data_IF_467038102178
#
_entry.id   IF_467038102178
#
_cell.length_a   1.000
_cell.length_b   1.000
_cell.length_c   1.000
_cell.angle_alpha   90.00
_cell.angle_beta   90.00
_cell.angle_gamma   90.00
#
_symmetry.space_group_name_H-M   'P 1'
#
loop_
_entity.id
_entity.type
_entity.pdbx_description
1 polymer ?
#
# COMPACT_ATOMS: atom_id res chain seq x y z
N UNK A 1 -23.23 8.40 2.70
CA UNK A 1 -22.51 7.96 1.36
C UNK A 1 -23.05 6.70 1.16
N UNK A 2 -22.90 5.99 0.30
CA UNK A 2 -23.49 4.78 -0.34
C UNK A 2 -21.60 4.17 -0.81
N UNK A 3 -21.30 3.03 -0.21
CA UNK A 3 -19.99 2.67 -0.98
C UNK A 3 -19.99 2.94 -2.52
N UNK A 4 -19.13 2.20 -3.29
CA UNK A 4 -19.51 2.51 -4.93
C UNK A 4 -18.94 0.64 -5.21
N UNK A 5 -19.71 -0.12 -5.61
CA UNK A 5 -19.14 -1.31 -5.65
C UNK A 5 -19.26 -1.62 -6.94
N UNK A 6 -18.03 -2.58 -7.60
CA UNK A 6 -17.93 -2.26 -9.10
C UNK A 6 -18.29 -3.95 -9.18
N UNK A 7 -18.65 -4.26 -10.28
CA UNK A 7 -18.98 -6.04 -11.12
C UNK A 7 -17.46 -6.12 -11.92
N UNK A 8 -17.37 -7.31 -11.97
CA UNK A 8 -16.30 -7.83 -12.87
C UNK A 8 -16.11 -7.25 -14.59
N UNK A 9 -16.97 -6.80 -14.82
CA UNK A 9 -17.26 -6.21 -16.32
C UNK A 9 -16.72 -4.79 -15.67
N UNK A 10 -17.06 -3.88 -15.13
CA UNK A 10 -16.42 -2.75 -14.75
C UNK A 10 -14.80 -3.14 -14.18
N UNK A 11 -14.82 -3.87 -13.46
CA UNK A 11 -12.97 -3.99 -13.19
C UNK A 11 -12.69 -4.70 -14.62
N UNK A 12 -12.83 -4.95 -15.11
CA UNK A 12 -12.80 -5.08 -16.84
C UNK A 12 -12.28 -4.13 -17.39
N UNK A 13 -12.90 -3.36 -17.54
CA UNK A 13 -13.23 -1.91 -18.32
C UNK A 13 -11.80 -1.30 -17.50
N UNK A 14 -12.02 -1.00 -16.11
CA UNK A 14 -10.97 0.26 -15.58
C UNK A 14 -9.51 -0.83 -15.89
N UNK A 15 -9.37 -1.68 -15.25
CA UNK A 15 -8.02 -2.39 -15.32
C UNK A 15 -7.59 -2.78 -17.19
N UNK A 16 -8.56 -2.54 -17.87
CA UNK A 16 -8.14 -2.78 -19.78
C UNK A 16 -7.57 -4.60 -20.05
N UNK A 17 -8.80 -5.12 -18.79
CA UNK A 17 -8.15 -6.79 -19.43
C UNK A 17 -9.55 -7.38 -19.85
N UNK A 18 -9.82 -8.67 -20.07
CA UNK A 18 -11.15 -9.04 -20.57
C UNK A 18 -11.47 -9.70 -19.04
N UNK A 19 -12.41 -10.31 -18.79
CA UNK A 19 -13.67 -10.87 -17.81
C UNK A 19 -12.91 -12.05 -17.06
N UNK A 20 -12.48 -12.87 -18.38
CA UNK A 20 -11.37 -14.24 -18.10
C UNK A 20 -10.82 -13.83 -17.53
N UNK A 21 -9.65 -12.62 -17.29
CA UNK A 21 -8.33 -12.73 -16.53
C UNK A 21 -8.52 -11.89 -15.28
N UNK A 22 -9.63 -10.97 -15.09
CA UNK A 22 -10.63 -10.97 -13.99
C UNK A 22 -10.61 -12.20 -13.02
N UNK A 23 -11.52 -12.81 -13.75
CA UNK A 23 -11.85 -14.44 -13.23
C UNK A 23 -10.48 -15.29 -12.65
N UNK A 24 -9.69 -15.25 -12.83
CA UNK A 24 -8.22 -16.21 -13.06
C UNK A 24 -7.72 -15.57 -12.39
N UNK A 25 -7.60 -13.99 -11.59
CA UNK A 25 -7.16 -13.88 -10.65
C UNK A 25 -7.58 -13.71 -9.80
N UNK A 26 -8.70 -13.75 -9.42
CA UNK A 26 -9.92 -14.42 -8.33
C UNK A 26 -9.24 -15.72 -7.89
N UNK A 27 -9.70 -16.17 -9.31
CA UNK A 27 -8.92 -17.73 -8.95
C UNK A 27 -7.75 -18.40 -8.49
N UNK A 28 -6.93 -17.16 -8.35
CA UNK A 28 -5.17 -17.10 -7.98
C UNK A 28 -5.29 -16.73 -6.86
N UNK A 29 -6.31 -16.15 -5.95
CA UNK A 29 -6.07 -15.24 -4.73
C UNK A 29 -5.57 -14.27 -4.81
N UNK A 30 -5.09 -13.73 -6.44
CA UNK A 30 -4.31 -12.33 -5.90
C UNK A 30 -5.02 -11.43 -6.17
N UNK A 31 -6.60 -11.11 -6.47
CA UNK A 31 -7.69 -10.31 -6.52
C UNK A 31 -8.83 -10.42 -5.63
N UNK A 32 -9.01 -9.90 -4.83
CA UNK A 32 -10.00 -10.20 -3.72
C UNK A 32 -11.39 -9.68 -4.22
N UNK A 33 -12.36 -10.24 -3.74
CA UNK A 33 -14.03 -10.06 -3.97
C UNK A 33 -14.62 -10.50 -2.76
N UNK A 34 -15.95 -10.03 -2.89
CA UNK A 34 -16.68 -10.65 -1.92
C UNK A 34 -18.01 -11.05 -3.38
N UNK A 35 -19.08 -11.88 -2.90
CA UNK A 35 -19.89 -12.51 -3.45
C UNK A 35 -21.56 -12.01 -2.76
N UNK A 36 -22.11 -11.42 -4.05
CA UNK A 36 -23.64 -11.07 -4.08
C UNK A 36 -24.21 -12.22 -5.15
N UNK A 37 -25.09 -13.72 -4.25
CA UNK A 37 -25.16 -14.42 -5.04
C UNK A 37 -23.89 -15.28 -5.92
N UNK A 38 -23.96 -15.36 -7.12
CA UNK A 38 -23.34 -15.90 -8.38
C UNK A 38 -22.04 -15.03 -8.43
N UNK A 39 -22.56 -13.76 -8.36
CA UNK A 39 -21.87 -12.67 -8.82
C UNK A 39 -20.55 -12.02 -8.09
N UNK A 40 -19.33 -11.92 -8.68
CA UNK A 40 -18.24 -11.04 -7.88
C UNK A 40 -18.27 -9.56 -7.85
N UNK A 41 -17.83 -9.25 -6.66
CA UNK A 41 -18.18 -7.87 -6.44
C UNK A 41 -16.89 -7.20 -6.00
N UNK A 42 -16.63 -6.09 -6.11
CA UNK A 42 -15.49 -5.41 -5.62
C UNK A 42 -15.65 -4.14 -5.14
N UNK A 43 -15.19 -3.58 -3.88
CA UNK A 43 -14.82 -2.48 -3.59
C UNK A 43 -13.63 -1.71 -4.21
N UNK A 44 -13.56 0.03 -3.98
CA UNK A 44 -12.86 0.57 -4.26
C UNK A 44 -10.70 0.05 -3.71
N UNK A 45 -11.16 -0.54 -1.93
CA UNK A 45 -9.92 -0.88 -2.02
C UNK A 45 -9.62 -2.38 -2.12
N UNK A 46 -10.19 -3.02 -2.91
CA UNK A 46 -10.02 -4.49 -3.44
C UNK A 46 -9.01 -3.71 -4.69
N UNK A 47 -9.40 -2.86 -5.42
CA UNK A 47 -9.14 -2.29 -6.63
C UNK A 47 -7.28 -2.14 -6.36
N UNK A 48 -7.70 -1.22 -5.28
CA UNK A 48 -5.94 -0.44 -5.24
C UNK A 48 -5.39 -1.43 -4.25
N UNK A 49 -5.99 -2.16 -3.79
CA UNK A 49 -4.81 -3.58 -2.54
C UNK A 49 -4.22 -4.29 -4.22
N UNK A 50 -4.82 -4.85 -5.15
CA UNK A 50 -4.61 -5.49 -6.43
C UNK A 50 -3.71 -4.52 -7.42
N UNK A 51 -3.86 -3.56 -7.79
CA UNK A 51 -2.88 -2.63 -8.56
C UNK A 51 -1.68 -1.98 -7.64
N UNK A 52 -2.04 -1.91 -6.21
CA UNK A 52 -0.41 -1.45 -5.59
C UNK A 52 0.41 -2.88 -5.68
N UNK A 53 -0.07 -4.05 -6.43
CA UNK A 53 0.84 -5.03 -5.97
C UNK A 53 1.67 -5.22 -7.67
N UNK A 54 1.11 -4.70 -8.57
CA UNK A 54 1.57 -4.55 -9.72
C UNK A 54 2.42 -3.73 -10.36
N UNK A 55 1.90 -2.59 -9.57
CA UNK A 55 3.28 -1.15 -10.15
C UNK A 55 4.70 -1.04 -8.92
N UNK A 56 4.91 -1.86 -7.89
CA UNK A 56 5.80 -1.87 -6.78
C UNK A 56 5.94 -3.56 -6.26
N UNK A 57 5.23 -4.16 -6.15
CA UNK A 57 5.49 -5.58 -5.57
C UNK A 57 5.32 -5.07 -4.12
N UNK A 58 5.03 -4.25 -3.17
CA UNK A 58 4.53 -3.55 -2.46
C UNK A 58 3.29 -2.95 -2.16
N UNK A 59 2.46 -3.66 -0.93
CA UNK A 59 1.11 -3.27 -0.36
C UNK A 59 1.31 -1.96 -0.21
N UNK A 60 -0.22 -1.04 0.00
CA UNK A 60 -0.20 0.20 0.18
C UNK A 60 0.54 0.17 1.58
N UNK A 61 -0.24 -0.70 2.32
CA UNK A 61 0.81 -0.79 4.11
C UNK A 61 2.19 -0.88 4.16
N UNK A 62 2.98 -1.23 3.23
CA UNK A 62 4.36 -1.54 3.11
C UNK A 62 5.03 -0.15 2.22
N UNK A 63 3.92 0.73 1.70
CA UNK A 63 4.51 1.81 0.88
C UNK A 63 4.64 2.77 2.44
N UNK A 64 3.35 2.85 3.58
CA UNK A 64 3.54 3.70 4.17
C UNK A 64 4.30 3.49 5.27
N UNK A 65 4.61 2.11 5.54
CA UNK A 65 5.89 1.72 6.24
C UNK A 65 7.28 1.79 6.24
N UNK A 66 7.24 2.45 4.67
CA UNK A 66 8.38 2.25 4.30
C UNK A 66 8.48 3.66 4.19
N UNK A 67 7.63 5.28 4.15
CA UNK A 67 7.23 6.65 4.53
C UNK A 67 7.76 6.43 5.86
N UNK A 68 7.31 6.25 6.94
CA UNK A 68 7.46 5.73 8.03
C UNK A 68 8.90 5.94 8.51
N UNK A 69 9.46 4.80 8.47
CA UNK A 69 10.82 3.90 8.53
C UNK A 69 11.56 5.24 7.62
N UNK A 70 11.34 6.10 6.62
CA UNK A 70 12.45 7.20 6.46
C UNK A 70 12.26 8.30 7.25
N UNK A 71 10.61 8.81 7.30
CA UNK A 71 10.39 9.57 8.70
C UNK A 71 11.72 9.23 10.35
N UNK A 72 11.70 8.15 10.18
CA UNK A 72 12.07 7.81 11.72
C UNK A 72 13.69 7.91 12.03
N UNK A 73 14.37 7.75 10.33
CA UNK A 73 15.62 7.41 10.32
C UNK A 73 16.42 9.14 10.30
N UNK A 74 15.49 10.23 9.81
CA UNK A 74 15.84 10.92 9.20
C UNK A 74 15.76 11.81 11.20
N UNK A 75 15.08 11.65 11.26
CA UNK A 75 14.73 12.08 13.28
C UNK A 75 16.09 11.24 14.18
N UNK A 76 16.41 10.20 13.76
CA UNK A 76 17.61 9.46 14.34
C UNK A 76 18.49 10.35 14.30
N UNK A 77 18.88 10.61 12.48
CA UNK A 77 20.01 10.91 12.22
C UNK A 77 20.08 12.49 12.27
N UNK A 78 19.10 13.65 13.47
CA UNK A 78 19.17 14.34 13.42
C UNK A 78 19.33 14.70 15.29
N UNK A 79 18.89 13.71 16.19
CA UNK A 79 19.25 13.19 17.62
C UNK A 79 20.38 13.05 17.76
N UNK A 80 21.46 12.30 16.56
CA UNK A 80 22.90 11.91 16.40
C UNK A 80 23.60 13.09 16.63
N UNK A 81 23.14 13.62 15.53
CA UNK A 81 24.18 15.17 15.57
C UNK A 81 23.90 16.16 16.65
N UNK A 82 22.44 15.99 17.38
CA UNK A 82 22.48 16.93 19.08
C UNK A 82 22.94 16.65 19.87
N UNK A 83 23.02 15.10 19.88
CA UNK A 83 24.01 14.21 21.13
C UNK A 83 25.18 14.54 20.85
N UNK A 84 26.23 14.08 19.59
CA UNK A 84 27.52 15.04 18.88
C UNK A 84 27.93 15.84 19.70
N UNK A 85 27.05 17.19 19.78
CA UNK A 85 27.39 18.22 19.26
C UNK A 85 27.37 18.49 20.86
N UNK A 86 26.31 18.12 21.84
CA UNK A 86 26.09 17.84 23.67
C UNK A 86 27.40 17.17 23.84
N UNK A 87 27.93 16.24 23.24
CA UNK A 87 29.07 15.90 23.84
C UNK A 87 30.37 16.32 23.47
N UNK A 88 30.87 17.07 22.57
CA UNK A 88 31.67 17.81 22.29
C UNK A 88 31.57 18.97 22.95
N UNK A 89 30.56 19.36 23.64
CA UNK A 89 30.60 20.45 24.59
C UNK A 89 31.04 20.09 25.66
N UNK A 90 30.30 19.34 26.21
CA UNK A 90 30.88 18.37 27.41
C UNK A 90 32.31 18.37 27.51
N UNK A 91 32.68 17.33 26.66
CA UNK A 91 34.14 17.28 26.59
C UNK A 91 34.96 18.64 26.11
N UNK A 92 34.32 19.60 25.73
CA UNK A 92 35.51 20.88 26.29
C UNK A 92 35.74 21.44 26.96
N UNK A 93 34.60 21.21 28.28
CA UNK A 93 34.79 22.27 29.50
C UNK A 93 35.55 21.02 30.45
N UNK A 94 36.06 20.14 29.97
CA UNK A 94 37.33 19.59 31.01
C UNK A 94 38.30 19.42 30.39
#
# INVERSE_FOLDING_TARGET
>A
MKPIIYTTKDLATILGVSDETVRREIKRGRLKCFYVGDQARFTQVHIEDYMNVKDFGMTTREIELEKEKKQLLEVIAEKDRTIKEIKNFILKEV
#
